data_IF_239494612196
#
_entry.id   IF_239494612196
#
_cell.length_a   1.000
_cell.length_b   1.000
_cell.length_c   1.000
_cell.angle_alpha   90.00
_cell.angle_beta   90.00
_cell.angle_gamma   90.00
#
_symmetry.space_group_name_H-M   'P 1'
#
loop_
_entity.id
_entity.type
_entity.pdbx_description
1 polymer ?
#
# COMPACT_ATOMS: atom_id res chain seq x y z
N UNK A 1 10.95 15.08 -26.42
CA UNK A 1 11.34 15.75 -24.86
C UNK A 1 11.06 14.34 -24.41
N UNK A 2 12.02 13.41 -23.90
CA UNK A 2 11.94 12.06 -22.92
C UNK A 2 10.90 13.00 -21.21
N UNK A 3 10.37 12.52 -21.76
CA UNK A 3 9.53 12.53 -19.81
C UNK A 3 9.41 11.20 -19.36
N UNK A 4 9.35 11.33 -17.70
CA UNK A 4 9.69 10.39 -17.17
C UNK A 4 7.80 10.02 -17.20
N UNK A 5 7.65 8.93 -17.19
CA UNK A 5 6.60 8.00 -17.55
C UNK A 5 5.92 7.31 -16.50
N UNK A 6 4.87 7.46 -15.25
CA UNK A 6 4.51 6.44 -14.38
C UNK A 6 4.02 5.23 -14.99
N UNK A 7 5.17 3.94 -14.31
CA UNK A 7 4.75 2.84 -15.06
C UNK A 7 3.16 2.12 -14.81
N UNK A 8 2.80 2.05 -16.35
CA UNK A 8 1.17 1.30 -16.03
C UNK A 8 1.06 0.33 -15.87
N UNK A 9 1.67 -0.41 -15.38
CA UNK A 9 1.66 -2.13 -15.45
C UNK A 9 1.03 -1.75 -14.11
N UNK A 10 1.97 -1.12 -12.97
CA UNK A 10 2.04 -0.43 -11.60
C UNK A 10 0.56 0.10 -11.12
N UNK A 11 0.43 1.07 -12.04
CA UNK A 11 -0.97 1.96 -11.72
C UNK A 11 -1.71 1.34 -11.64
N UNK A 12 -2.24 0.43 -12.58
CA UNK A 12 -3.28 -0.72 -12.81
C UNK A 12 -3.82 -1.63 -11.50
N UNK A 13 -2.76 -1.96 -10.29
CA UNK A 13 -2.73 -2.89 -9.72
C UNK A 13 -2.63 -1.89 -7.96
N UNK A 14 -2.72 -0.96 -7.96
CA UNK A 14 -2.63 0.14 -6.44
C UNK A 14 -3.09 0.78 -6.63
N UNK A 15 -3.70 1.50 -5.82
CA UNK A 15 -4.31 2.35 -5.35
C UNK A 15 -3.64 3.69 -4.09
N UNK A 16 -3.17 4.35 -4.60
CA UNK A 16 -2.51 5.83 -3.58
C UNK A 16 -3.88 6.15 -3.00
N UNK A 17 -3.49 6.42 -1.41
CA UNK A 17 -4.35 7.34 -0.69
C UNK A 17 -3.84 8.75 -0.65
N UNK A 18 -4.79 9.34 -0.18
CA UNK A 18 -5.07 11.05 -0.30
C UNK A 18 -3.44 11.65 0.60
N UNK A 19 -3.29 10.41 1.96
CA UNK A 19 -1.75 10.55 2.34
C UNK A 19 -0.76 9.66 1.95
N UNK A 20 -0.81 9.28 0.88
CA UNK A 20 0.28 8.99 -0.11
C UNK A 20 0.32 7.41 0.44
N UNK A 21 -0.27 6.59 1.22
CA UNK A 21 -0.21 5.08 1.40
C UNK A 21 -0.44 4.35 0.35
N UNK A 22 0.09 3.50 -0.08
CA UNK A 22 0.03 2.04 -1.06
C UNK A 22 -0.75 1.56 -1.09
N UNK A 23 -2.14 1.24 -1.34
CA UNK A 23 -2.66 0.22 -1.27
C UNK A 23 -3.08 -0.80 -2.30
N UNK A 24 -3.32 -2.21 -1.98
CA UNK A 24 -3.08 -3.61 -2.73
C UNK A 24 -3.92 -4.32 -2.90
N UNK A 25 -4.33 -5.19 -2.98
CA UNK A 25 -5.41 -6.89 -2.60
C UNK A 25 -3.57 -7.62 -2.62
N UNK A 26 -4.46 -8.47 -1.78
CA UNK A 26 -3.67 -9.75 -1.26
C UNK A 26 -3.67 -10.95 -2.79
N UNK A 27 -2.22 -11.74 -2.56
CA UNK A 27 -1.84 -12.44 -3.49
C UNK A 27 -2.51 -13.58 -3.26
N UNK A 28 -3.05 -14.67 -3.72
CA UNK A 28 -3.89 -16.19 -3.67
C UNK A 28 -5.29 -15.98 -3.43
N UNK A 29 -5.86 -14.63 -3.52
CA UNK A 29 -7.16 -14.56 -2.80
C UNK A 29 -8.31 -15.51 -3.85
N UNK A 30 -8.27 -15.51 -5.04
CA UNK A 30 -8.93 -16.08 -6.16
C UNK A 30 -9.24 -17.50 -6.38
N UNK A 31 -7.80 -18.28 -6.37
CA UNK A 31 -7.72 -19.63 -6.80
C UNK A 31 -7.08 -20.66 -5.86
N UNK A 32 -7.19 -21.93 -6.18
CA UNK A 32 -6.99 -22.72 -4.76
C UNK A 32 -7.22 -22.79 -3.22
N UNK A 33 -8.81 -22.47 -3.31
CA UNK A 33 -9.34 -21.84 -2.03
C UNK A 33 -9.97 -23.51 -1.21
N UNK A 34 -10.22 -24.29 -1.98
CA UNK A 34 -10.40 -25.53 -1.33
C UNK A 34 -9.51 -26.49 -0.18
N UNK A 35 -8.38 -25.84 -0.24
CA UNK A 35 -7.44 -26.50 0.81
C UNK A 35 -6.98 -25.64 1.83
N UNK A 36 -7.65 -24.35 1.47
CA UNK A 36 -7.61 -23.32 2.68
C UNK A 36 -8.61 -22.98 3.64
N UNK A 37 -7.83 -22.83 5.20
CA UNK A 37 -8.64 -22.61 6.11
C UNK A 37 -9.89 -21.50 5.93
N UNK A 38 -11.01 -21.27 6.34
CA UNK A 38 -11.87 -20.36 6.26
C UNK A 38 -11.46 -18.97 6.80
N UNK A 39 -10.63 -19.02 7.97
CA UNK A 39 -10.09 -17.85 8.28
C UNK A 39 -8.98 -17.40 7.61
N UNK A 40 -7.92 -17.84 6.66
CA UNK A 40 -7.42 -18.07 5.79
C UNK A 40 -8.09 -16.69 5.02
N UNK A 41 -9.09 -17.76 4.22
CA UNK A 41 -9.60 -16.63 3.39
C UNK A 41 -10.30 -15.72 3.54
N UNK A 42 -10.49 -15.20 4.85
CA UNK A 42 -11.23 -13.99 5.33
C UNK A 42 -10.50 -13.14 5.49
N UNK A 43 -8.80 -13.62 5.68
CA UNK A 43 -7.72 -12.49 5.81
C UNK A 43 -7.59 -11.76 4.31
N UNK A 44 -7.71 -12.87 3.30
CA UNK A 44 -7.60 -12.05 1.98
C UNK A 44 -8.26 -11.21 1.60
N UNK A 45 -9.67 -10.61 2.08
CA UNK A 45 -10.20 -9.80 2.13
C UNK A 45 -10.19 -8.22 2.44
N UNK A 46 -8.77 -8.15 3.21
CA UNK A 46 -8.69 -7.12 3.83
C UNK A 46 -7.40 -6.39 2.95
N UNK A 47 -7.68 -5.40 2.96
CA UNK A 47 -6.37 -5.05 1.96
C UNK A 47 -5.11 -4.85 2.30
N UNK A 48 -4.27 -4.89 1.92
CA UNK A 48 -2.99 -4.41 2.30
C UNK A 48 -2.09 -3.34 1.64
N UNK A 49 -0.97 -3.04 2.89
CA UNK A 49 -0.56 -1.56 2.47
C UNK A 49 0.89 -1.72 2.08
N UNK A 50 1.53 -1.23 1.64
CA UNK A 50 3.04 -1.40 1.47
C UNK A 50 3.86 -0.64 2.52
N UNK A 51 5.30 -1.57 2.64
CA UNK A 51 5.85 -1.51 3.83
C UNK A 51 7.54 -0.56 3.63
N UNK A 52 7.72 -0.48 4.38
CA UNK A 52 9.14 0.78 4.41
C UNK A 52 10.00 0.48 3.38
N UNK A 53 10.38 -1.28 3.51
CA UNK A 53 10.85 -1.58 2.09
C UNK A 53 10.77 -1.00 0.90
N UNK A 54 9.48 -1.31 0.20
CA UNK A 54 9.03 -1.41 -0.88
C UNK A 54 8.81 0.07 -1.43
N UNK A 55 8.87 0.52 -0.66
CA UNK A 55 8.84 2.57 -0.69
C UNK A 55 9.51 2.82 -2.06
N UNK A 56 10.87 2.53 -2.06
CA UNK A 56 11.73 3.19 -2.49
C UNK A 56 12.05 2.73 -3.69
N UNK A 57 11.46 1.97 -4.25
CA UNK A 57 11.41 1.25 -5.76
C UNK A 57 9.82 1.75 -5.88
N UNK A 58 9.01 1.55 -5.80
CA UNK A 58 7.37 2.16 -5.83
C UNK A 58 7.54 3.70 -6.15
N UNK A 59 8.35 4.14 -5.62
CA UNK A 59 8.24 6.08 -5.71
C UNK A 59 9.07 6.19 -7.21
N UNK A 60 9.94 5.55 -7.20
CA UNK A 60 11.02 5.38 -8.48
C UNK A 60 10.00 5.22 -10.39
N UNK A 61 9.02 4.46 -9.73
CA UNK A 61 8.20 3.85 -11.05
C UNK A 61 7.22 4.68 -11.15
N UNK A 62 6.48 5.26 -9.70
CA UNK A 62 5.57 5.83 -9.83
C UNK A 62 5.69 7.89 -10.35
N UNK A 63 7.17 8.31 -10.23
CA UNK A 63 7.63 9.16 -10.04
C UNK A 63 6.60 10.30 -8.93
N UNK A 64 6.41 9.63 -8.00
CA UNK A 64 5.57 10.68 -6.24
C UNK A 64 5.66 10.07 -4.93
N UNK A 65 6.35 11.24 -4.17
CA UNK A 65 6.32 10.74 -3.05
C UNK A 65 5.00 9.92 -2.55
N UNK A 66 5.75 8.52 -1.75
CA UNK A 66 4.75 7.55 -1.11
C UNK A 66 5.22 7.19 0.22
N UNK A 67 4.43 7.02 1.15
CA UNK A 67 4.10 6.56 2.55
C UNK A 67 4.15 5.44 3.15
N UNK A 68 5.01 4.96 3.70
CA UNK A 68 4.77 3.34 4.16
C UNK A 68 3.61 3.63 5.37
N UNK A 69 3.49 2.08 6.10
CA UNK A 69 2.66 1.94 6.96
C UNK A 69 2.83 2.87 8.54
N UNK A 70 4.11 2.48 8.62
CA UNK A 70 4.75 2.99 9.59
C UNK A 70 5.04 4.35 9.89
N UNK A 71 5.45 4.71 8.62
CA UNK A 71 5.42 6.53 8.47
C UNK A 71 4.26 7.15 8.53
N UNK A 72 3.33 6.54 8.01
CA UNK A 72 1.97 7.21 8.14
C UNK A 72 1.67 6.90 9.63
N UNK A 73 1.77 5.77 10.40
CA UNK A 73 1.12 5.66 11.60
C UNK A 73 1.99 6.80 12.57
N UNK A 74 2.99 6.95 12.70
CA UNK A 74 4.02 8.20 13.19
C UNK A 74 3.53 9.21 12.96
N UNK A 75 2.95 9.53 11.90
CA UNK A 75 2.56 11.00 11.64
C UNK A 75 1.13 11.02 12.55
N UNK A 76 0.69 10.02 12.32
CA UNK A 76 -1.25 10.13 13.14
C UNK A 76 -0.98 10.41 14.31
N UNK A 77 -0.07 9.46 15.04
CA UNK A 77 0.57 9.53 16.13
C UNK A 77 0.82 10.95 17.01
N UNK A 78 1.55 11.39 16.41
CA UNK A 78 2.10 12.74 16.44
C UNK A 78 1.39 14.12 16.31
N UNK A 79 0.67 13.53 15.23
CA UNK A 79 -1.23 14.51 15.33
C UNK A 79 -2.07 14.50 16.54
N UNK A 80 -2.15 13.16 16.76
CA UNK A 80 -2.79 13.11 18.07
C UNK A 80 -2.45 13.60 19.24
N UNK A 81 -1.14 13.44 19.40
CA UNK A 81 -0.29 13.83 20.42
C UNK A 81 -0.38 15.71 20.69
N UNK A 82 0.16 16.32 19.50
CA UNK A 82 -0.33 17.96 19.36
C UNK A 82 -1.62 18.07 19.78
N UNK A 83 -2.79 17.24 19.15
CA UNK A 83 -4.25 18.01 19.25
C UNK A 83 -4.38 17.94 21.14
N UNK A 84 -3.85 16.85 21.90
CA UNK A 84 -4.20 16.63 22.97
C UNK A 84 -3.49 17.36 24.36
N UNK A 85 -1.92 18.25 23.37
CA UNK A 85 -1.32 18.80 24.44
C UNK A 85 -2.28 19.66 24.60
#
# INVERSE_FOLDING_TARGET
MPKNKSHKGLAKRIKVSKTGKVRFGRPHSRHLKSNKSGTAIQSYRKKRYARSGDIRALSKLLFRPLLSVEKAQKREAALEVEVKA
#
